data_IF_232128298495
#
_entry.id   IF_232128298495
#
_cell.length_a   1.000
_cell.length_b   1.000
_cell.length_c   1.000
_cell.angle_alpha   90.00
_cell.angle_beta   90.00
_cell.angle_gamma   90.00
#
_symmetry.space_group_name_H-M   'P 1'
#
loop_
_entity.id
_entity.type
_entity.pdbx_description
1 polymer ?
#
# COMPACT_ATOMS: atom_id res chain seq x y z
N UNK A 1 -6.81 -4.52 -12.82
CA UNK A 1 -7.30 -6.01 -12.55
C UNK A 1 -7.77 -5.92 -11.49
N UNK A 2 -8.66 -6.64 -10.72
CA UNK A 2 -8.41 -6.82 -8.69
C UNK A 2 -8.87 -8.82 -8.50
N UNK A 3 -8.12 -8.99 -8.05
CA UNK A 3 -8.30 -10.01 -7.66
C UNK A 3 -9.05 -10.86 -6.21
N UNK A 4 -9.42 -10.19 -5.32
CA UNK A 4 -9.95 -9.49 -4.29
C UNK A 4 -10.28 -7.81 -3.81
N UNK A 5 -10.90 -7.82 -3.49
CA UNK A 5 -11.79 -6.88 -2.61
C UNK A 5 -12.03 -6.41 -1.09
N UNK A 6 -11.79 -5.49 -0.56
CA UNK A 6 -11.64 -5.34 0.87
C UNK A 6 -10.69 -5.23 1.30
N UNK A 7 -10.30 -4.95 3.25
CA UNK A 7 -9.26 -5.11 3.61
C UNK A 7 -9.49 -5.55 5.38
N UNK A 8 -8.80 -6.35 5.90
CA UNK A 8 -9.29 -7.03 7.30
C UNK A 8 -9.24 -6.37 8.12
N UNK A 9 -8.20 -4.88 8.09
CA UNK A 9 -7.92 -3.84 8.99
C UNK A 9 -8.21 -2.84 9.21
N UNK A 10 -8.44 -2.14 10.23
CA UNK A 10 -9.23 -1.36 10.75
C UNK A 10 -8.07 0.07 11.02
N UNK A 11 -7.56 0.28 9.99
CA UNK A 11 -6.42 1.38 10.21
C UNK A 11 -7.46 2.70 10.31
N UNK A 12 -7.43 3.35 11.22
CA UNK A 12 -8.37 4.65 11.45
C UNK A 12 -7.55 6.04 10.24
N UNK A 13 -6.85 5.91 9.42
CA UNK A 13 -6.57 6.74 8.72
C UNK A 13 -7.38 6.40 7.31
N UNK A 14 -7.57 5.28 7.49
CA UNK A 14 -7.95 4.30 5.86
C UNK A 14 -9.56 4.24 5.82
N UNK A 15 -9.70 4.81 4.24
CA UNK A 15 -11.72 4.64 4.38
C UNK A 15 -11.90 2.59 4.44
N UNK A 16 -10.78 2.31 3.72
CA UNK A 16 -11.01 0.69 3.79
C UNK A 16 -10.97 0.17 5.07
N UNK A 17 -10.93 0.50 6.36
CA UNK A 17 -10.71 0.00 7.89
C UNK A 17 -12.41 0.47 8.12
N UNK A 18 -13.19 0.92 7.84
CA UNK A 18 -14.61 0.86 8.45
C UNK A 18 -15.25 -0.32 7.98
N UNK A 19 -16.33 -0.63 8.99
CA UNK A 19 -16.77 -1.77 8.90
C UNK A 19 -17.67 -2.46 7.46
N UNK A 20 -17.97 -1.32 6.78
CA UNK A 20 -18.40 -1.95 5.62
C UNK A 20 -17.66 -2.29 4.31
N UNK A 21 -17.12 -1.87 4.50
CA UNK A 21 -15.57 -2.39 3.67
C UNK A 21 -14.63 -3.40 4.14
N UNK A 22 -14.34 -3.65 5.07
CA UNK A 22 -13.45 -4.89 5.67
C UNK A 22 -13.94 -6.10 5.49
N UNK A 23 -14.86 -6.55 5.18
CA UNK A 23 -15.20 -7.79 4.36
C UNK A 23 -14.16 -8.07 3.00
N UNK A 24 -13.66 -9.70 3.33
CA UNK A 24 -13.12 -9.61 1.91
C UNK A 24 -14.12 -10.18 1.05
N UNK A 25 -14.33 -10.05 -0.05
CA UNK A 25 -14.87 -10.37 -1.54
C UNK A 25 -13.76 -10.97 -2.47
N UNK A 26 -13.71 -12.45 -2.82
CA UNK A 26 -12.88 -12.86 -3.59
C UNK A 26 -13.32 -13.13 -5.23
N UNK A 27 -12.36 -12.79 -5.91
CA UNK A 27 -12.74 -13.04 -7.64
C UNK A 27 -12.67 -14.59 -7.61
N UNK A 28 -13.37 -15.24 -8.78
CA UNK A 28 -12.94 -16.48 -8.88
C UNK A 28 -11.23 -16.10 -9.84
N UNK A 29 -10.73 -17.52 -9.41
CA UNK A 29 -9.40 -17.98 -10.52
C UNK A 29 -8.99 -17.66 -12.24
N UNK A 30 -10.42 -18.38 -12.47
CA UNK A 30 -11.02 -18.44 -14.01
C UNK A 30 -11.60 -17.11 -14.24
N UNK A 31 -11.91 -16.28 -13.57
CA UNK A 31 -12.23 -15.08 -14.18
C UNK A 31 -10.91 -14.06 -14.30
N UNK A 32 -10.42 -13.86 -12.94
CA UNK A 32 -8.75 -13.45 -12.85
C UNK A 32 -7.66 -13.75 -14.51
N UNK A 33 -8.00 -14.98 -14.76
CA UNK A 33 -7.15 -15.85 -15.49
C UNK A 33 -7.41 -15.01 -16.98
N UNK A 34 -8.89 -15.33 -17.51
CA UNK A 34 -9.41 -14.70 -18.54
C UNK A 34 -9.23 -13.36 -18.61
N UNK A 35 -9.54 -12.42 -17.23
CA UNK A 35 -8.84 -10.90 -17.69
C UNK A 35 -7.58 -10.97 -18.44
N UNK A 36 -6.65 -11.39 -17.62
CA UNK A 36 -5.11 -11.13 -17.55
C UNK A 36 -4.98 -11.88 -19.12
N UNK A 37 -5.15 -12.88 -19.77
CA UNK A 37 -5.35 -13.59 -20.87
C UNK A 37 -5.56 -12.06 -21.95
N UNK A 38 -7.26 -11.75 -21.67
CA UNK A 38 -7.39 -10.73 -22.38
C UNK A 38 -6.79 -9.62 -22.93
N UNK A 39 -6.04 -9.20 -21.75
CA UNK A 39 -5.04 -7.87 -21.87
C UNK A 39 -4.13 -8.41 -22.01
N UNK A 40 -3.40 -9.23 -22.07
CA UNK A 40 -1.97 -9.72 -22.27
C UNK A 40 -1.60 -9.63 -23.84
N UNK A 41 -3.34 -10.46 -24.62
CA UNK A 41 -3.43 -10.32 -26.16
C UNK A 41 -4.09 -8.53 -26.86
N UNK A 42 -4.01 -7.56 -25.92
CA UNK A 42 -4.48 -6.14 -26.54
C UNK A 42 -3.65 -5.56 -25.92
N UNK A 43 -3.47 -5.05 -24.64
CA UNK A 43 -2.29 -4.23 -24.18
C UNK A 43 -0.73 -4.21 -24.71
N UNK A 44 -0.41 -3.32 -25.30
CA UNK A 44 1.45 -3.16 -25.87
C UNK A 44 2.16 -2.62 -24.74
N UNK A 45 1.52 -2.37 -23.66
CA UNK A 45 2.39 -2.15 -22.41
C UNK A 45 2.93 -2.58 -21.78
N UNK A 46 3.48 -2.11 -20.95
CA UNK A 46 4.89 -3.26 -19.93
C UNK A 46 4.15 -3.31 -18.35
N UNK A 47 3.25 -2.46 -17.73
CA UNK A 47 2.82 -2.12 -16.53
C UNK A 47 1.26 -3.38 -16.25
N UNK A 48 1.21 -3.73 -15.25
CA UNK A 48 0.27 -4.46 -14.56
C UNK A 48 0.17 -3.62 -13.42
N UNK A 49 -1.33 -3.38 -12.97
CA UNK A 49 -1.74 -2.59 -11.67
C UNK A 49 -2.55 -3.34 -11.51
N UNK A 50 -2.68 -4.44 -10.30
CA UNK A 50 -3.23 -4.85 -9.25
C UNK A 50 -3.79 -4.15 -8.34
N UNK A 51 -5.16 -4.22 -7.89
CA UNK A 51 -6.22 -3.28 -7.20
C UNK A 51 -6.46 -3.82 -6.14
N UNK A 52 -6.13 -4.90 -5.80
CA UNK A 52 -5.64 -5.37 -4.69
C UNK A 52 -4.93 -4.43 -3.58
N UNK A 53 -5.97 -4.16 -2.22
CA UNK A 53 -5.29 -3.65 -0.94
C UNK A 53 -4.31 -4.81 -0.34
N UNK A 54 -4.35 -5.97 -0.39
CA UNK A 54 -3.70 -6.81 0.26
C UNK A 54 -2.70 -7.80 -0.09
N UNK A 55 -2.41 -7.97 -1.38
CA UNK A 55 -1.89 -8.76 -2.06
C UNK A 55 -0.80 -9.50 -1.40
N UNK A 56 -0.95 -10.60 -1.54
CA UNK A 56 -0.03 -11.85 -0.88
C UNK A 56 -0.25 -12.37 0.34
N UNK A 57 -1.78 -11.88 0.97
CA UNK A 57 -2.63 -11.90 2.25
C UNK A 57 -2.62 -13.73 2.35
N UNK A 58 -3.00 -13.79 0.59
CA UNK A 58 -4.35 -15.09 0.56
C UNK A 58 -3.47 -16.38 0.25
N UNK A 59 -4.06 -17.59 0.13
CA UNK A 59 -3.12 -18.83 -0.84
C UNK A 59 -3.38 -18.80 -1.65
N UNK A 60 -4.83 -17.76 -2.40
CA UNK A 60 -5.15 -18.10 -3.52
C UNK A 60 -4.38 -16.66 -4.70
N UNK A 61 -3.70 -15.99 -3.49
CA UNK A 61 -2.40 -15.17 -4.17
C UNK A 61 -1.46 -15.39 -4.98
N UNK A 62 -0.45 -16.64 -4.65
CA UNK A 62 0.02 -17.70 -5.10
C UNK A 62 -0.37 -18.70 -5.95
N UNK A 63 -1.53 -19.27 -6.39
CA UNK A 63 -1.61 -19.72 -7.59
C UNK A 63 -2.22 -18.78 -8.71
N UNK A 64 -2.85 -17.27 -8.16
CA UNK A 64 -2.15 -16.21 -9.31
C UNK A 64 -1.16 -15.90 -9.93
N UNK A 65 -0.15 -15.81 -8.85
CA UNK A 65 0.86 -15.77 -9.28
C UNK A 65 1.58 -16.76 -10.58
N UNK A 66 1.57 -17.60 -10.02
CA UNK A 66 1.38 -18.82 -11.11
C UNK A 66 0.93 -18.62 -12.34
N UNK A 67 -0.39 -18.27 -12.05
CA UNK A 67 -0.98 -17.77 -13.55
C UNK A 67 -0.38 -16.84 -14.46
N UNK A 68 -0.03 -15.98 -13.68
CA UNK A 68 0.42 -14.45 -13.78
C UNK A 68 1.95 -14.52 -14.83
N UNK A 69 2.53 -15.67 -14.00
CA UNK A 69 4.03 -15.76 -14.60
C UNK A 69 3.47 -16.47 -15.57
N UNK A 70 3.02 -17.19 -15.71
CA UNK A 70 2.92 -18.03 -17.25
C UNK A 70 2.63 -17.37 -18.44
N UNK A 71 1.24 -16.22 -17.98
CA UNK A 71 1.18 -15.70 -18.66
C UNK A 71 2.34 -14.73 -19.47
N UNK A 72 3.11 -13.98 -18.31
CA UNK A 72 4.24 -13.11 -18.83
C UNK A 72 5.23 -13.72 -19.68
N UNK A 73 4.94 -15.36 -19.29
CA UNK A 73 6.35 -16.17 -20.47
C UNK A 73 5.25 -16.20 -21.82
N UNK A 74 4.54 -16.18 -21.94
CA UNK A 74 3.78 -16.62 -23.23
C UNK A 74 3.26 -15.41 -24.02
N UNK A 75 3.10 -14.25 -23.40
CA UNK A 75 2.62 -12.76 -23.98
C UNK A 75 3.65 -11.65 -23.91
N UNK A 76 5.06 -11.99 -23.10
CA UNK A 76 6.11 -11.33 -22.66
C UNK A 76 5.06 -9.67 -22.23
N UNK A 77 4.23 -10.01 -21.16
CA UNK A 77 3.55 -9.11 -20.48
C UNK A 77 2.82 -9.74 -19.28
N UNK A 78 3.02 -9.17 -18.20
CA UNK A 78 3.41 -8.16 -18.00
C UNK A 78 5.09 -7.73 -17.44
N UNK A 79 5.85 -6.81 -17.94
CA UNK A 79 7.22 -6.64 -17.18
C UNK A 79 7.18 -6.34 -15.17
N UNK A 80 6.19 -5.47 -15.48
CA UNK A 80 6.18 -4.83 -14.28
C UNK A 80 4.72 -4.71 -13.70
N UNK A 81 4.75 -5.60 -12.29
CA UNK A 81 3.63 -5.67 -11.31
C UNK A 81 3.90 -4.79 -10.40
N UNK A 82 2.47 -3.83 -10.47
CA UNK A 82 2.08 -2.65 -8.99
C UNK A 82 1.33 -3.40 -8.15
N UNK A 83 1.03 -3.55 -6.91
CA UNK A 83 0.23 -3.73 -6.02
C UNK A 83 0.88 -3.60 -4.96
N UNK A 84 -0.57 -3.06 -3.98
CA UNK A 84 -0.24 -2.58 -2.62
C UNK A 84 0.17 -4.17 -1.63
N UNK A 85 1.11 -4.10 -1.13
CA UNK A 85 1.38 -5.74 -0.55
C UNK A 85 0.27 -6.11 1.09
N UNK A 86 0.29 -7.54 1.11
CA UNK A 86 -0.63 -7.40 2.48
C UNK A 86 0.06 -6.51 3.51
N UNK A 87 -0.01 -6.92 4.78
CA UNK A 87 0.82 -6.09 6.16
C UNK A 87 1.15 -7.53 6.57
N UNK A 88 0.50 -8.70 6.36
CA UNK A 88 0.95 -9.90 7.29
C UNK A 88 1.08 -11.28 6.09
N UNK A 89 1.88 -12.02 6.99
CA UNK A 89 1.67 -13.56 5.58
C UNK A 89 3.26 -13.46 4.97
N UNK A 90 4.07 -12.39 5.33
CA UNK A 90 5.51 -11.79 4.65
C UNK A 90 5.75 -12.76 4.02
N UNK A 91 5.61 -14.22 4.45
CA UNK A 91 6.68 -15.42 3.40
C UNK A 91 5.91 -15.76 2.50
N UNK A 92 4.53 -15.48 2.38
CA UNK A 92 3.58 -15.82 1.63
C UNK A 92 3.54 -14.68 0.00
N UNK A 93 4.18 -13.55 0.65
CA UNK A 93 4.26 -12.15 -0.30
C UNK A 93 5.64 -12.67 -0.79
N UNK A 94 6.87 -13.10 -0.06
CA UNK A 94 7.99 -13.14 -0.60
C UNK A 94 7.79 -14.56 -1.55
N UNK A 95 7.05 -15.44 -1.64
CA UNK A 95 6.78 -16.34 -2.56
C UNK A 95 6.38 -15.95 -3.99
N UNK A 96 5.48 -15.16 -3.60
CA UNK A 96 5.06 -14.39 -5.20
C UNK A 96 6.13 -13.82 -5.50
N UNK A 97 6.27 -13.03 -4.73
CA UNK A 97 7.66 -12.15 -5.72
C UNK A 97 8.74 -13.29 -6.17
N UNK A 98 8.90 -14.08 -5.93
CA UNK A 98 9.99 -14.72 -6.23
C UNK A 98 9.10 -15.86 -7.21
N UNK A 99 7.85 -16.00 -7.52
CA UNK A 99 7.32 -16.29 -8.69
C UNK A 99 7.34 -15.53 -9.45
N UNK A 100 7.16 -14.58 -9.42
CA UNK A 100 6.68 -13.50 -10.41
C UNK A 100 8.17 -12.95 -11.18
N UNK A 101 9.43 -13.60 -10.62
CA UNK A 101 10.87 -13.14 -11.09
C UNK A 101 10.86 -11.65 -11.41
N UNK A 102 10.80 -11.17 -9.91
CA UNK A 102 11.50 -9.48 -9.67
C UNK A 102 10.67 -8.85 -10.43
N UNK A 103 9.43 -9.43 -11.34
CA UNK A 103 8.69 -8.27 -11.95
C UNK A 103 7.51 -7.26 -10.31
N UNK A 104 7.25 -7.81 -9.36
CA UNK A 104 6.34 -7.48 -8.30
C UNK A 104 7.83 -6.70 -7.63
N UNK A 105 7.08 -5.75 -7.32
CA UNK A 105 7.56 -4.18 -6.69
C UNK A 105 6.89 -4.24 -4.98
N UNK A 106 8.29 -5.18 -4.26
CA UNK A 106 7.64 -5.50 -2.73
C UNK A 106 7.49 -4.05 -1.88
N UNK A 107 6.10 -4.06 -1.90
CA UNK A 107 5.61 -2.63 -0.79
C UNK A 107 5.65 -3.65 0.49
N UNK A 108 6.45 -2.87 2.07
CA UNK A 108 5.95 -2.97 3.24
C UNK A 108 5.58 -1.89 4.33
N UNK A 109 4.43 -1.47 3.27
CA UNK A 109 4.24 -0.42 4.01
C UNK A 109 4.06 0.61 5.85
N UNK A 110 5.13 0.58 5.91
CA UNK A 110 5.16 0.61 8.01
C UNK A 110 4.28 2.04 8.46
N UNK A 111 3.95 3.15 8.00
CA UNK A 111 3.53 4.33 8.36
C UNK A 111 3.84 5.06 9.23
N UNK A 112 4.82 4.49 10.82
CA UNK A 112 5.51 4.67 11.34
C UNK A 112 6.35 3.51 12.15
N UNK A 113 6.73 3.74 12.94
CA UNK A 113 7.44 2.90 13.70
C UNK A 113 7.30 3.04 15.28
N UNK A 114 6.57 4.12 15.40
CA UNK A 114 6.11 4.71 16.94
C UNK A 114 5.36 3.43 17.58
N UNK A 115 5.67 2.89 18.16
CA UNK A 115 4.18 1.80 18.96
C UNK A 115 3.16 2.31 19.67
N UNK A 116 3.17 4.24 20.40
CA UNK A 116 2.00 4.93 20.49
C UNK A 116 1.11 5.38 19.28
N UNK A 117 1.86 5.48 18.58
CA UNK A 117 1.45 6.02 17.11
C UNK A 117 0.71 5.25 16.27
N UNK A 118 1.52 3.74 16.52
CA UNK A 118 0.58 2.63 15.96
C UNK A 118 -0.27 2.10 16.80
N UNK A 119 -0.79 2.50 18.06
CA UNK A 119 -2.02 2.46 18.87
C UNK A 119 -3.16 3.06 18.18
N UNK A 120 -2.59 4.12 18.24
CA UNK A 120 -3.48 5.44 18.27
C UNK A 120 -4.08 5.48 16.61
N UNK A 121 -3.44 5.06 15.64
CA UNK A 121 -3.95 4.52 14.59
C UNK A 121 -4.31 3.20 14.27
N UNK A 122 -4.99 1.94 15.34
CA UNK A 122 -4.99 0.74 15.45
C UNK A 122 -4.32 -0.21 14.36
N UNK A 123 -3.09 -0.05 14.21
CA UNK A 123 -2.44 -0.68 13.36
C UNK A 123 -1.30 -1.68 13.89
N UNK A 124 -0.64 -2.44 13.36
CA UNK A 124 -0.04 -3.52 14.01
C UNK A 124 1.03 -3.43 12.48
N UNK A 125 2.57 -3.35 13.13
CA UNK A 125 3.68 -3.75 11.93
C UNK A 125 4.05 -5.02 12.13
N UNK A 126 4.95 -5.90 11.15
CA UNK A 126 5.97 -6.77 11.55
C UNK A 126 6.91 -5.74 12.57
N UNK A 127 7.97 -7.07 12.78
CA UNK A 127 8.61 -6.38 13.82
C UNK A 127 9.89 -5.95 12.92
N UNK A 128 11.29 -4.97 13.64
CA UNK A 128 12.10 -4.53 12.95
C UNK A 128 13.01 -4.92 12.32
N UNK A 129 13.24 -6.48 13.25
CA UNK A 129 13.83 -7.27 12.80
C UNK A 129 13.06 -8.57 11.72
N UNK A 130 12.08 -8.40 11.34
CA UNK A 130 11.43 -9.32 10.43
C UNK A 130 11.48 -8.12 9.50
N UNK A 131 11.19 -7.01 9.33
CA UNK A 131 11.38 -5.87 8.31
C UNK A 131 12.79 -6.34 7.55
N UNK A 132 13.99 -6.29 8.23
CA UNK A 132 15.19 -6.38 7.80
C UNK A 132 15.82 -7.83 6.98
N UNK A 133 15.14 -8.80 7.82
CA UNK A 133 15.02 -10.27 7.06
C UNK A 133 14.45 -10.11 5.86
N UNK A 134 13.38 -9.39 6.04
CA UNK A 134 12.33 -9.45 4.36
C UNK A 134 12.92 -8.73 3.69
N UNK A 135 13.39 -7.37 3.40
CA UNK A 135 14.44 -6.56 2.79
C UNK A 135 15.37 -7.33 2.34
N UNK A 136 16.14 -8.03 3.67
CA UNK A 136 17.53 -8.92 2.94
C UNK A 136 17.18 -9.96 1.69
N UNK A 137 16.25 -10.79 1.79
CA UNK A 137 15.56 -11.98 1.55
C UNK A 137 15.39 -11.41 0.09
N UNK A 138 14.36 -9.85 -0.21
CA UNK A 138 14.17 -9.41 -1.44
C UNK A 138 14.98 -8.68 -2.02
N UNK A 139 16.29 -8.42 -1.58
CA UNK A 139 17.39 -7.76 -2.31
C UNK A 139 18.19 -8.84 -3.23
N UNK A 140 17.81 -10.14 -2.36
CA UNK A 140 18.64 -11.41 -3.39
C UNK A 140 17.65 -11.64 -4.47
N UNK A 141 16.58 -11.53 -4.84
CA UNK A 141 15.82 -11.41 -6.16
C UNK A 141 15.84 -10.88 -7.01
N UNK A 142 16.49 -9.33 -6.96
CA UNK A 142 16.47 -8.16 -7.98
C UNK A 142 15.34 -7.38 -7.98
N UNK A 143 14.13 -7.59 -6.59
CA UNK A 143 13.08 -6.74 -7.07
C UNK A 143 13.23 -5.63 -5.75
N UNK A 144 12.79 -4.81 -6.22
CA UNK A 144 12.67 -3.47 -5.63
C UNK A 144 11.76 -3.49 -4.11
N UNK A 145 12.33 -2.86 -3.25
CA UNK A 145 11.37 -2.92 -1.94
C UNK A 145 11.20 -1.41 -1.58
N UNK A 146 10.38 -0.92 -1.19
CA UNK A 146 9.15 0.64 -0.94
C UNK A 146 8.74 0.23 0.40
N UNK A 147 8.99 1.84 1.21
CA UNK A 147 8.00 1.57 2.47
C UNK A 147 6.97 2.96 2.40
N UNK A 148 6.35 3.20 3.17
CA UNK A 148 5.63 4.20 3.30
C UNK A 148 5.93 4.95 4.81
N UNK A 149 5.71 6.44 5.01
CA UNK A 149 5.88 6.70 6.45
C UNK A 149 4.76 7.72 6.41
N UNK A 150 4.08 8.07 7.39
CA UNK A 150 2.97 9.14 7.01
C UNK A 150 3.14 9.75 8.20
N UNK A 151 3.44 11.46 8.05
CA UNK A 151 3.84 12.22 8.71
C UNK A 151 2.79 12.77 9.66
N UNK A 152 2.21 13.50 10.67
CA UNK A 152 1.73 13.98 11.32
C UNK A 152 0.65 12.96 11.52
N UNK A 153 0.27 11.98 11.84
CA UNK A 153 -0.36 10.95 12.02
C UNK A 153 -0.73 11.22 13.80
N UNK A 154 -1.82 10.50 14.76
CA UNK A 154 -1.85 11.00 15.77
C UNK A 154 -1.11 10.83 16.68
N UNK A 155 -0.69 11.30 17.85
CA UNK A 155 0.98 11.48 18.60
C UNK A 155 2.15 11.36 17.78
N UNK A 156 1.74 11.87 16.82
CA UNK A 156 3.95 12.30 16.18
C UNK A 156 4.10 13.36 16.39
N UNK A 157 5.54 13.66 16.19
CA UNK A 157 6.34 14.39 16.67
C UNK A 157 7.04 14.24 15.60
N UNK A 158 8.23 15.43 15.29
CA UNK A 158 9.41 15.51 14.51
C UNK A 158 10.32 14.30 14.61
N UNK A 159 10.71 14.29 15.92
CA UNK A 159 11.13 13.05 16.30
C UNK A 159 11.31 11.90 16.04
N UNK A 160 9.66 11.33 16.45
CA UNK A 160 9.06 9.94 16.37
C UNK A 160 9.15 9.96 14.74
N UNK A 161 8.90 11.06 13.97
CA UNK A 161 9.04 10.82 12.26
C UNK A 161 9.89 10.61 12.00
N UNK A 162 11.20 11.47 12.34
CA UNK A 162 12.78 11.17 11.87
C UNK A 162 13.10 9.60 12.21
N UNK A 163 13.00 9.06 13.67
CA UNK A 163 13.07 7.57 14.06
C UNK A 163 12.44 6.81 13.17
N UNK A 164 11.75 6.90 12.58
CA UNK A 164 10.74 5.79 11.57
C UNK A 164 11.20 6.24 10.38
N UNK A 165 12.08 7.46 9.81
CA UNK A 165 12.39 7.22 8.79
C UNK A 165 13.82 6.71 8.38
N UNK A 166 14.87 6.39 9.71
CA UNK A 166 15.85 6.39 9.84
C UNK A 166 16.33 4.70 9.99
N UNK A 167 14.73 4.09 10.87
CA UNK A 167 14.56 2.82 10.93
C UNK A 167 14.02 1.92 9.63
N UNK A 168 13.34 2.93 8.91
CA UNK A 168 13.32 2.02 7.34
C UNK A 168 14.62 1.89 6.58
N UNK A 169 14.72 3.36 6.67
CA UNK A 169 16.16 3.25 5.97
C UNK A 169 17.39 2.38 6.25
N UNK A 170 17.81 2.17 7.64
CA UNK A 170 18.44 1.10 8.39
C UNK A 170 18.38 -0.37 8.11
N UNK A 171 16.70 -0.73 7.76
CA UNK A 171 16.19 -2.03 7.63
C UNK A 171 16.77 -2.39 6.13
N UNK A 172 17.09 -1.23 5.20
CA UNK A 172 17.50 -1.93 3.93
C UNK A 172 16.77 -1.28 3.03
N UNK A 173 15.40 -0.72 3.10
CA UNK A 173 14.68 -0.57 1.73
C UNK A 173 14.75 0.92 0.90
N UNK A 174 14.70 -0.01 -0.40
CA UNK A 174 15.14 0.82 -1.82
C UNK A 174 14.68 2.23 -1.83
N UNK A 175 13.53 2.71 -1.25
CA UNK A 175 12.67 3.74 -1.11
C UNK A 175 11.57 3.98 -0.63
N UNK A 176 11.65 4.87 0.04
CA UNK A 176 10.87 5.40 1.15
C UNK A 176 9.50 6.54 0.50
N UNK A 177 8.46 7.13 0.60
CA UNK A 177 7.40 7.54 0.31
C UNK A 177 7.08 8.23 1.43
N UNK A 178 7.73 9.38 1.87
CA UNK A 178 7.06 10.86 2.90
C UNK A 178 5.72 11.15 2.22
N UNK A 179 4.58 10.29 3.06
CA UNK A 179 3.50 11.53 2.68
C UNK A 179 2.68 12.03 4.03
N UNK A 180 1.80 13.12 3.43
CA UNK A 180 1.19 13.88 4.66
C UNK A 180 -0.13 13.33 4.78
N UNK A 181 -0.29 12.79 6.50
CA UNK A 181 -1.76 12.39 6.76
C UNK A 181 -2.97 13.39 5.61
N UNK A 182 -3.70 12.59 4.96
CA UNK A 182 -4.87 13.41 4.48
C UNK A 182 -5.98 12.83 5.85
N UNK A 183 -6.91 14.10 5.80
CA UNK A 183 -8.13 13.64 6.21
C UNK A 183 -9.07 13.06 5.85
N UNK A 184 -9.32 11.80 5.01
CA UNK A 184 -10.16 11.03 4.19
C UNK A 184 -11.23 11.12 4.58
N UNK A 185 -12.31 12.01 4.25
CA UNK A 185 -13.94 11.78 4.42
C UNK A 185 -14.56 9.93 4.39
N UNK A 186 -14.96 9.50 5.37
CA UNK A 186 -15.53 8.35 5.77
C UNK A 186 -14.14 7.82 6.17
N UNK A 187 -13.08 8.01 6.73
CA UNK A 187 -12.50 7.23 7.95
C UNK A 187 -12.69 7.36 8.93
N UNK A 188 -12.15 6.50 10.29
CA UNK A 188 -12.51 7.17 11.53
C UNK A 188 -11.91 8.40 11.84
N UNK A 189 -10.48 8.46 11.72
CA UNK A 189 -9.82 9.67 11.42
C UNK A 189 -10.05 10.45 11.59
N UNK A 190 -11.23 10.80 10.49
CA UNK A 190 -11.35 12.10 9.80
C UNK A 190 -13.07 12.75 10.94
N UNK A 191 -13.53 11.91 11.44
CA UNK A 191 -14.60 11.79 12.62
C UNK A 191 -14.40 13.21 13.62
N UNK A 192 -15.59 13.71 13.87
CA UNK A 192 -15.13 15.03 14.77
C UNK A 192 -14.66 14.38 16.28
N UNK A 193 -15.16 13.74 16.79
CA UNK A 193 -15.10 12.80 17.90
C UNK A 193 -13.11 12.42 17.70
N UNK A 194 -12.68 11.98 16.95
CA UNK A 194 -11.62 11.70 16.81
C UNK A 194 -10.66 12.95 16.57
N UNK A 195 -10.52 13.60 15.95
CA UNK A 195 -10.25 15.02 15.61
C UNK A 195 -10.23 15.92 17.00
N UNK A 196 -10.68 15.75 17.66
CA UNK A 196 -10.57 16.33 18.91
C UNK A 196 -10.28 15.79 20.25
N UNK A 197 -10.30 14.05 19.82
CA UNK A 197 -9.34 13.43 20.98
C UNK A 197 -8.19 13.34 20.87
N UNK A 198 -7.42 14.13 19.35
CA UNK A 198 -6.19 13.87 19.43
C UNK A 198 -5.55 15.40 19.06
N UNK A 199 -6.76 16.57 19.23
CA UNK A 199 -6.45 17.79 19.05
C UNK A 199 -5.64 18.12 17.68
N UNK A 200 -6.60 17.44 16.71
CA UNK A 200 -6.23 17.23 15.40
C UNK A 200 -6.51 18.88 14.13
N UNK A 201 -5.79 19.37 13.96
CA UNK A 201 -5.74 21.00 13.09
C UNK A 201 -5.81 20.38 11.79
N UNK A 202 -6.49 20.36 10.85
CA UNK A 202 -6.37 20.40 9.35
C UNK A 202 -6.23 21.70 8.66
N UNK A 203 -5.39 21.60 7.49
CA UNK A 203 -5.54 22.70 6.67
C UNK A 203 -5.36 21.96 5.63
N UNK A 204 -5.76 23.02 4.34
CA UNK A 204 -5.79 22.97 3.01
C UNK A 204 -4.85 23.15 2.34
N UNK A 205 -4.19 22.35 1.22
CA UNK A 205 -2.68 22.98 0.18
C UNK A 205 -3.31 22.18 -1.27
N UNK A 206 -3.15 22.92 -1.71
CA UNK A 206 -3.17 22.49 -3.39
C UNK A 206 -2.47 21.85 -3.42
N UNK A 207 -2.85 20.60 -4.12
CA UNK A 207 -1.88 18.98 -4.48
C UNK A 207 -1.19 19.33 -5.36
N UNK A 208 -0.09 18.74 -5.47
CA UNK A 208 0.91 18.96 -6.31
C UNK A 208 0.33 18.26 -7.92
N UNK A 209 0.73 19.32 -8.76
CA UNK A 209 -0.02 18.57 -10.37
C UNK A 209 -1.54 18.51 -10.43
N UNK A 210 -2.11 19.60 -9.92
CA UNK A 210 -3.48 19.91 -9.86
C UNK A 210 -3.13 21.10 -10.35
N UNK A 211 -4.06 21.05 -11.58
CA UNK A 211 -3.96 22.87 -12.87
C UNK A 211 -5.51 22.51 -12.79
N UNK A 212 -5.94 23.96 -12.09
CA UNK A 212 -7.04 24.43 -11.87
C UNK A 212 -6.96 25.78 -11.33
N UNK A 213 -8.31 26.57 -11.50
CA UNK A 213 -8.67 28.15 -10.28
C UNK A 213 -9.90 27.23 -9.67
N UNK A 214 -9.31 27.18 -8.20
CA UNK A 214 -10.22 26.72 -6.93
C UNK A 214 -10.87 28.03 -6.77
N UNK A 215 -12.56 28.08 -6.36
CA UNK A 215 -12.40 29.12 -5.44
C UNK A 215 -13.07 28.46 -4.37
N UNK A 216 -13.10 29.44 -3.28
CA UNK A 216 -13.48 29.26 -1.76
C UNK A 216 -13.97 30.91 -1.29
N UNK A 217 -15.04 30.40 -1.21
CA UNK A 217 -15.47 32.02 -0.07
C UNK A 217 -15.25 33.39 -1.19
N UNK A 218 -15.70 33.15 -2.03
CA UNK A 218 -15.61 34.20 -2.84
C UNK A 218 -13.88 34.67 -3.45
N UNK A 219 -13.16 33.62 -3.47
CA UNK A 219 -11.86 33.79 -3.84
C UNK A 219 -11.52 32.92 -4.64
N UNK A 220 -10.34 33.34 -5.65
CA UNK A 220 -9.80 32.27 -6.87
C UNK A 220 -8.72 31.73 -5.82
N UNK A 221 -8.36 30.63 -6.31
CA UNK A 221 -6.37 30.20 -5.41
C UNK A 221 -6.16 29.39 -7.05
N UNK A 222 -5.23 29.84 -7.75
CA UNK A 222 -4.60 29.13 -8.78
C UNK A 222 -4.07 27.87 -8.33
N UNK A 223 -4.40 26.60 -9.21
CA UNK A 223 -3.09 25.65 -8.31
C UNK A 223 -2.02 25.60 -9.19
#
# INVERSE_FOLDING_TARGET
IETNRGCPFQCTFCVDGVGSRNQIYKGSAQRSEQELVYIAERHKGKYLQLADVNFGMYREDIEFSKVLAEIKKKYDFPHHIQVCAGKNQQERIIECGEILEGSLRFGASIQSMDEEILANIKRSNISYEKLIEVSQRVSNTATSTYSEVILALPGDSKEKHLNSFEGVITAGINKVFALTLIMLEGSELATVQQRETFNMKSRFRATHRSFGVYEFNGRQFPS
#
